data_IF_634827637353
#
_entry.id   IF_634827637353
#
_cell.length_a   1.000
_cell.length_b   1.000
_cell.length_c   1.000
_cell.angle_alpha   90.00
_cell.angle_beta   90.00
_cell.angle_gamma   90.00
#
_symmetry.space_group_name_H-M   'P 1'
#
loop_
_entity.id
_entity.type
_entity.pdbx_description
1 polymer ?
#
# COMPACT_ATOMS: atom_id res chain seq x y z
N UNK A 1 22.59 -7.52 -23.49
CA UNK A 1 23.56 -7.25 -22.70
C UNK A 1 22.78 -7.94 -20.91
N UNK A 2 23.42 -9.16 -20.62
CA UNK A 2 22.62 -9.94 -19.32
C UNK A 2 23.05 -9.13 -18.30
N UNK A 3 22.07 -8.56 -17.35
CA UNK A 3 22.60 -7.50 -16.23
C UNK A 3 22.73 -9.40 -15.38
N UNK A 4 24.29 -9.09 -14.99
CA UNK A 4 24.40 -9.97 -13.16
C UNK A 4 23.85 -9.49 -12.50
N UNK A 5 23.74 -10.84 -11.25
CA UNK A 5 22.65 -11.09 -10.17
C UNK A 5 21.42 -10.09 -10.08
N UNK A 6 20.37 -10.62 -11.61
CA UNK A 6 19.41 -10.36 -11.80
C UNK A 6 18.53 -11.51 -11.00
N UNK A 7 19.07 -12.86 -10.86
CA UNK A 7 18.07 -13.53 -10.59
C UNK A 7 19.17 -14.57 -9.83
N UNK A 8 20.66 -14.66 -9.98
CA UNK A 8 21.74 -15.35 -8.72
C UNK A 8 21.89 -14.64 -7.62
N UNK A 9 21.82 -14.80 -6.53
CA UNK A 9 22.26 -14.72 -5.53
C UNK A 9 23.88 -13.98 -5.32
N UNK A 10 23.83 -13.13 -4.94
CA UNK A 10 25.37 -12.56 -4.54
C UNK A 10 26.24 -13.04 -3.69
N UNK A 11 27.57 -13.84 -4.10
CA UNK A 11 28.25 -14.02 -2.77
C UNK A 11 28.66 -13.78 -1.59
N UNK A 12 28.32 -12.15 -1.66
CA UNK A 12 28.95 -11.16 -0.71
C UNK A 12 27.67 -10.97 0.62
N UNK A 13 26.70 -10.53 -0.21
CA UNK A 13 24.95 -10.69 0.75
C UNK A 13 24.18 -11.79 0.09
N UNK A 14 24.45 -12.82 0.06
CA UNK A 14 23.27 -13.68 -0.20
C UNK A 14 21.96 -13.56 -0.86
N UNK A 15 22.07 -12.37 -1.68
CA UNK A 15 20.36 -11.26 -1.80
C UNK A 15 20.78 -11.24 -3.30
N UNK A 16 20.20 -11.28 -4.52
CA UNK A 16 20.07 -10.96 -5.71
C UNK A 16 19.48 -8.99 -6.01
N UNK A 17 20.32 -8.76 -6.70
CA UNK A 17 19.97 -6.57 -6.95
C UNK A 17 18.95 -6.17 -6.46
N UNK A 18 17.82 -6.65 -6.60
CA UNK A 18 16.60 -6.28 -6.94
C UNK A 18 15.72 -6.15 -5.47
N UNK A 19 16.27 -7.43 -4.74
CA UNK A 19 15.88 -8.03 -3.35
C UNK A 19 16.53 -6.64 -2.63
N UNK A 20 17.75 -6.35 -2.81
CA UNK A 20 18.50 -5.20 -2.08
C UNK A 20 17.92 -4.26 -2.50
N UNK A 21 17.50 -3.78 -3.68
CA UNK A 21 16.96 -2.43 -4.15
C UNK A 21 15.52 -1.89 -3.64
N UNK A 22 14.71 -3.42 -3.27
CA UNK A 22 13.25 -2.77 -3.00
C UNK A 22 13.64 -2.84 -1.62
N UNK A 23 14.45 -2.88 -0.46
CA UNK A 23 14.02 -3.00 0.75
C UNK A 23 15.28 -1.40 1.14
N UNK A 24 15.90 -0.92 0.39
CA UNK A 24 16.30 0.15 0.47
C UNK A 24 15.19 1.34 0.36
N UNK A 25 14.58 0.93 -0.67
CA UNK A 25 12.85 2.04 -1.31
C UNK A 25 12.34 1.97 -0.15
N UNK A 26 12.12 0.56 0.46
CA UNK A 26 11.08 0.46 1.76
C UNK A 26 11.83 1.25 2.85
N UNK A 27 12.75 1.25 2.88
CA UNK A 27 13.37 1.91 4.10
C UNK A 27 13.15 3.59 4.10
N UNK A 28 13.70 4.22 2.89
CA UNK A 28 13.33 5.81 2.75
C UNK A 28 11.82 5.73 2.48
N UNK A 29 10.71 4.78 2.21
CA UNK A 29 9.38 5.33 2.55
C UNK A 29 9.08 5.59 3.85
N UNK A 30 9.68 4.37 4.98
CA UNK A 30 9.13 4.44 6.25
C UNK A 30 9.72 5.85 6.76
N UNK A 31 11.19 6.34 6.77
CA UNK A 31 11.37 7.74 6.78
C UNK A 31 10.40 9.11 6.22
N UNK A 32 10.13 8.39 5.10
CA UNK A 32 9.02 9.42 4.35
C UNK A 32 7.49 9.79 5.11
N UNK A 33 6.96 8.46 5.48
CA UNK A 33 5.77 8.62 6.78
C UNK A 33 6.25 8.52 7.98
N UNK A 34 7.64 8.13 8.10
CA UNK A 34 7.64 8.53 9.68
C UNK A 34 7.51 9.63 10.09
N UNK A 35 7.90 10.99 9.12
CA UNK A 35 8.51 12.61 9.05
C UNK A 35 6.76 13.06 9.41
N UNK A 36 6.16 12.33 8.32
CA UNK A 36 4.31 13.32 8.47
C UNK A 36 4.08 12.30 9.39
N UNK A 37 3.59 11.49 10.07
CA UNK A 37 3.55 10.94 11.95
C UNK A 37 3.76 12.03 12.58
N UNK A 38 5.46 12.12 12.36
CA UNK A 38 5.82 12.72 13.47
C UNK A 38 5.38 14.68 13.36
N UNK A 39 4.97 14.94 12.25
CA UNK A 39 4.64 16.78 12.21
C UNK A 39 3.30 16.10 12.79
N UNK A 40 2.18 14.65 12.29
CA UNK A 40 0.79 14.75 12.93
C UNK A 40 1.10 14.79 14.59
N UNK A 41 1.83 13.94 15.57
CA UNK A 41 1.98 13.95 16.80
C UNK A 41 2.28 15.81 17.46
N UNK A 42 2.85 16.15 16.60
CA UNK A 42 3.47 17.81 17.24
C UNK A 42 2.06 18.82 16.53
N UNK A 43 1.28 18.62 15.28
CA UNK A 43 0.12 19.16 15.29
C UNK A 43 -1.22 19.13 16.33
N UNK A 44 -0.57 17.34 16.61
CA UNK A 44 -2.14 17.39 17.83
C UNK A 44 -1.86 17.51 19.63
N UNK A 45 -0.15 18.19 19.76
CA UNK A 45 0.25 18.13 20.91
C UNK A 45 0.03 19.83 20.78
N UNK A 46 -0.07 20.87 19.81
CA UNK A 46 0.12 22.52 19.95
C UNK A 46 -1.51 22.24 19.61
N UNK A 47 -2.16 21.49 19.46
CA UNK A 47 -3.78 21.68 19.08
C UNK A 47 -4.53 22.28 20.54
N UNK A 48 -5.32 23.30 20.47
CA UNK A 48 -6.36 23.17 21.73
C UNK A 48 -6.98 21.73 22.43
N UNK A 49 -6.93 21.89 23.70
CA UNK A 49 -7.31 20.60 24.49
C UNK A 49 -8.91 20.35 23.54
N UNK A 50 -8.77 19.03 23.02
CA UNK A 50 -9.83 18.24 22.76
C UNK A 50 -10.33 18.85 20.77
N UNK A 51 -9.72 19.46 20.72
CA UNK A 51 -10.09 20.06 19.04
C UNK A 51 -9.84 18.83 18.42
N UNK A 52 -8.84 18.04 18.24
CA UNK A 52 -8.58 16.95 17.15
C UNK A 52 -9.62 16.23 17.82
N UNK A 53 -10.28 15.66 19.08
CA UNK A 53 -11.34 14.62 19.16
C UNK A 53 -12.41 14.98 18.39
N UNK A 54 -12.46 16.61 18.65
CA UNK A 54 -13.96 17.10 18.13
C UNK A 54 -14.25 16.97 16.35
N UNK A 55 -12.90 17.31 15.41
CA UNK A 55 -12.66 17.14 14.28
C UNK A 55 -12.19 16.01 14.06
N UNK A 56 -11.96 14.79 14.93
CA UNK A 56 -11.87 13.52 14.33
C UNK A 56 -13.34 12.68 14.12
N UNK A 57 -14.35 13.27 15.37
CA UNK A 57 -15.70 12.65 15.00
C UNK A 57 -16.51 12.63 13.62
N UNK A 58 -16.17 13.58 12.67
CA UNK A 58 -16.81 13.38 11.64
C UNK A 58 -15.84 12.39 10.50
N UNK A 59 -15.52 11.52 11.32
CA UNK A 59 -14.66 10.36 10.33
C UNK A 59 -15.53 8.79 10.94
N UNK A 60 -15.56 8.27 9.45
CA UNK A 60 -16.56 6.75 9.49
C UNK A 60 -15.71 5.90 10.08
N UNK A 61 -15.41 5.74 11.02
CA UNK A 61 -15.00 4.59 11.53
C UNK A 61 -15.20 3.04 11.38
N UNK A 62 -17.09 3.02 11.19
CA UNK A 62 -17.24 1.97 10.34
C UNK A 62 -16.72 1.29 8.95
N UNK A 63 -16.94 2.66 8.17
CA UNK A 63 -16.45 2.98 7.14
C UNK A 63 -14.90 2.34 6.68
N UNK A 64 -14.00 2.91 7.58
CA UNK A 64 -12.96 2.71 7.69
C UNK A 64 -12.27 1.42 7.75
N UNK A 65 -12.88 0.72 9.10
CA UNK A 65 -12.62 -0.42 9.50
C UNK A 65 -12.91 -1.50 8.29
N UNK A 66 -14.07 -1.17 7.84
CA UNK A 66 -14.40 -2.47 6.70
C UNK A 66 -13.29 -1.89 4.98
N UNK A 67 -12.92 -0.91 5.11
CA UNK A 67 -11.07 -0.95 4.11
C UNK A 67 -9.88 -1.31 5.01
N UNK A 68 -9.90 -1.38 6.15
CA UNK A 68 -8.86 -1.91 6.62
C UNK A 68 -8.93 -3.63 6.55
N UNK A 69 -10.04 -4.33 6.61
CA UNK A 69 -10.23 -5.33 6.41
C UNK A 69 -9.86 -5.85 5.13
N UNK A 70 -10.48 -5.11 4.40
CA UNK A 70 -10.21 -5.32 2.62
C UNK A 70 -9.31 -5.09 2.32
N UNK A 71 -8.14 -4.51 2.96
CA UNK A 71 -6.21 -4.41 2.40
C UNK A 71 -5.72 -5.64 3.33
N UNK A 72 -6.43 -5.90 4.41
CA UNK A 72 -5.68 -7.07 5.19
C UNK A 72 -5.78 -8.30 4.09
N UNK A 73 -7.30 -8.51 3.32
CA UNK A 73 -7.55 -9.60 2.61
C UNK A 73 -6.67 -9.42 1.69
N UNK A 74 -6.63 -8.63 1.32
CA UNK A 74 -5.58 -7.84 -0.07
C UNK A 74 -3.92 -8.47 -0.21
N UNK A 75 -3.83 -8.23 1.09
CA UNK A 75 -2.58 -9.14 1.42
C UNK A 75 -1.82 -9.89 1.11
N UNK A 76 -3.19 -10.55 2.57
CA UNK A 76 -3.53 -12.57 1.99
C UNK A 76 -3.21 -12.99 0.41
N UNK A 77 -4.41 -12.08 -0.28
CA UNK A 77 -4.32 -12.84 -1.38
C UNK A 77 -2.99 -12.20 -2.74
N UNK A 78 -2.16 -11.51 -2.08
CA UNK A 78 -0.77 -11.11 -2.61
C UNK A 78 0.11 -12.39 -2.18
N UNK A 79 -0.15 -12.48 -0.83
CA UNK A 79 0.75 -14.28 -0.88
C UNK A 79 0.56 -15.19 -1.21
N UNK A 80 -1.05 -14.88 -1.77
CA UNK A 80 -1.51 -16.66 -2.03
C UNK A 80 -1.20 -16.46 -3.57
N UNK A 81 -0.84 -15.92 -4.08
CA UNK A 81 -0.30 -15.44 -5.66
C UNK A 81 0.88 -16.33 -6.05
N UNK A 82 1.60 -15.43 -4.98
CA UNK A 82 3.24 -16.00 -5.05
C UNK A 82 3.62 -17.18 -4.77
N UNK A 83 2.77 -17.80 -3.92
CA UNK A 83 2.86 -19.38 -3.00
C UNK A 83 2.69 -20.24 -4.65
N UNK A 84 1.46 -19.57 -4.98
CA UNK A 84 0.58 -20.08 -6.83
C UNK A 84 1.69 -20.33 -7.18
N UNK A 85 2.35 -19.23 -7.94
CA UNK A 85 3.72 -19.34 -8.63
C UNK A 85 4.70 -20.51 -8.42
N UNK A 86 5.07 -20.27 -6.86
CA UNK A 86 6.17 -21.32 -6.48
C UNK A 86 5.30 -23.09 -6.49
N UNK A 87 4.28 -23.24 -6.66
CA UNK A 87 4.00 -24.64 -7.03
C UNK A 87 3.31 -24.53 -8.27
N UNK A 88 3.72 -23.74 -9.49
CA UNK A 88 3.53 -23.93 -10.91
C UNK A 88 2.23 -23.84 -10.90
N UNK A 89 1.32 -23.56 -10.31
CA UNK A 89 0.00 -23.59 -11.05
C UNK A 89 -0.16 -21.81 -11.11
N UNK A 90 0.04 -21.59 -12.14
CA UNK A 90 -0.61 -20.51 -13.15
C UNK A 90 -1.88 -19.82 -13.12
N UNK A 91 -3.14 -20.77 -13.11
CA UNK A 91 -4.28 -20.41 -13.33
C UNK A 91 -4.80 -19.58 -12.14
N UNK A 92 -4.37 -20.39 -10.46
CA UNK A 92 -4.36 -19.69 -9.38
C UNK A 92 -3.88 -18.58 -9.24
N UNK A 93 -2.84 -18.06 -9.50
CA UNK A 93 -1.61 -16.83 -9.81
C UNK A 93 -2.51 -15.63 -10.18
N UNK A 94 -3.13 -16.19 -11.71
CA UNK A 94 -3.98 -15.29 -11.92
C UNK A 94 -5.60 -14.82 -11.16
N UNK A 95 -6.25 -15.67 -10.94
CA UNK A 95 -6.58 -15.31 -9.85
C UNK A 95 -6.73 -14.36 -8.39
N UNK A 96 -5.62 -15.33 -7.87
CA UNK A 96 -5.29 -14.53 -6.59
C UNK A 96 -4.81 -12.63 -7.12
N UNK A 97 -4.15 -12.79 -8.20
CA UNK A 97 -3.55 -11.50 -8.67
C UNK A 97 -4.67 -10.84 -8.67
N UNK A 98 -5.95 -10.83 -9.24
CA UNK A 98 -7.12 -10.35 -9.69
C UNK A 98 -7.91 -9.97 -8.53
N UNK A 99 -7.78 -10.75 -8.12
CA UNK A 99 -8.49 -10.55 -6.71
C UNK A 99 -7.44 -9.65 -5.67
N UNK A 100 -6.58 -9.53 -5.33
CA UNK A 100 -5.83 -8.34 -4.78
C UNK A 100 -6.39 -6.99 -5.57
N UNK A 101 -5.95 -6.82 -7.07
CA UNK A 101 -6.45 -5.87 -7.78
C UNK A 101 -7.77 -5.32 -7.31
N UNK A 102 -8.83 -6.03 -7.24
CA UNK A 102 -10.60 -5.95 -7.10
C UNK A 102 -10.56 -5.43 -5.69
N UNK A 103 -9.35 -5.82 -4.64
CA UNK A 103 -9.76 -5.66 -3.47
C UNK A 103 -8.98 -3.79 -3.20
N UNK A 104 -8.24 -3.74 -4.04
CA UNK A 104 -6.95 -2.60 -4.20
C UNK A 104 -8.55 -1.43 -4.85
N UNK A 105 -9.10 -1.78 -5.96
CA UNK A 105 -10.35 -1.27 -6.18
C UNK A 105 -11.35 -0.91 -5.06
N UNK A 106 -11.52 -1.70 -4.85
CA UNK A 106 -12.78 -1.75 -3.59
C UNK A 106 -12.51 -0.10 -2.64
N UNK A 107 -11.12 -0.67 -2.41
CA UNK A 107 -10.71 0.70 -0.84
C UNK A 107 -10.56 1.94 -1.81
N UNK A 108 -10.21 1.71 -2.50
CA UNK A 108 -9.79 3.51 -3.57
C UNK A 108 -11.16 3.68 -3.56
N UNK A 109 -12.55 3.12 -4.50
CA UNK A 109 -13.33 3.17 -4.27
C UNK A 109 -14.23 4.11 -3.11
N UNK A 110 -14.16 3.52 -2.43
CA UNK A 110 -15.26 3.22 -0.54
C UNK A 110 -14.24 4.60 -0.12
N UNK A 111 -12.45 5.01 -0.52
CA UNK A 111 -11.84 6.63 -0.01
C UNK A 111 -12.99 7.42 -1.17
N UNK A 112 -13.23 6.98 -1.92
CA UNK A 112 -13.23 8.15 -2.64
C UNK A 112 -14.36 8.52 -2.64
N UNK A 113 -15.42 7.95 -2.01
CA UNK A 113 -17.07 8.34 -1.55
C UNK A 113 -16.66 9.09 -0.44
N UNK A 114 -15.91 8.64 0.40
CA UNK A 114 -15.78 9.33 1.51
C UNK A 114 -15.31 10.80 1.97
N UNK A 115 -13.98 10.55 0.58
CA UNK A 115 -13.94 12.35 0.79
C UNK A 115 -14.55 12.87 -0.21
N UNK A 116 -15.40 12.30 -1.15
CA UNK A 116 -16.30 13.63 -2.11
C UNK A 116 -17.15 13.76 -1.37
N UNK A 117 -17.70 13.09 0.03
CA UNK A 117 -19.26 13.46 0.79
C UNK A 117 -17.95 14.52 2.11
N UNK A 118 -17.08 14.48 2.06
CA UNK A 118 -15.97 15.64 3.36
C UNK A 118 -16.14 16.80 2.22
N UNK A 119 -15.73 16.71 1.14
CA UNK A 119 -15.92 17.94 0.07
C UNK A 119 -17.18 18.33 0.05
N UNK A 120 -18.37 17.86 0.16
CA UNK A 120 -19.64 18.20 0.02
C UNK A 120 -19.90 19.03 1.44
N UNK A 121 -19.69 18.42 2.27
CA UNK A 121 -19.84 19.45 3.61
C UNK A 121 -19.07 20.20 4.08
N UNK A 122 -17.94 20.74 3.09
CA UNK A 122 -17.31 21.82 2.78
C UNK A 122 -15.73 21.65 3.90
N UNK A 123 -15.76 20.44 3.89
CA UNK A 123 -14.69 20.08 4.65
C UNK A 123 -13.37 19.81 3.88
N UNK A 124 -12.57 21.05 4.00
CA UNK A 124 -11.68 21.11 2.70
C UNK A 124 -10.06 20.64 3.62
N UNK A 125 -8.86 20.50 3.01
CA UNK A 125 -7.74 20.50 3.86
C UNK A 125 -7.40 21.82 4.59
N UNK A 126 -7.70 23.35 3.62
CA UNK A 126 -7.55 24.40 4.22
C UNK A 126 -8.48 24.89 5.90
N UNK A 127 -9.34 23.97 6.17
CA UNK A 127 -10.25 24.18 7.16
C UNK A 127 -9.35 24.26 8.06
N UNK A 128 -9.10 23.05 9.19
CA UNK A 128 -8.51 23.00 9.82
C UNK A 128 -7.07 21.75 10.25
N UNK A 129 -5.59 22.18 10.79
CA UNK A 129 -4.42 21.62 10.89
C UNK A 129 -4.92 19.93 10.64
N UNK A 130 -5.66 19.28 11.29
CA UNK A 130 -6.20 17.85 11.46
C UNK A 130 -6.07 17.50 9.85
N UNK A 131 -7.70 17.86 9.20
CA UNK A 131 -7.80 18.01 7.84
C UNK A 131 -6.63 17.95 6.77
N UNK A 132 -5.68 19.23 7.06
CA UNK A 132 -4.78 18.68 6.50
C UNK A 132 -3.75 18.15 6.63
N UNK A 133 -3.26 17.29 7.70
CA UNK A 133 -2.36 16.16 7.79
C UNK A 133 -3.16 15.04 7.60
N UNK A 134 -4.75 14.99 7.82
CA UNK A 134 -5.19 14.07 7.55
C UNK A 134 -5.50 13.57 5.74
N UNK A 135 -5.75 14.54 5.12
CA UNK A 135 -5.87 14.62 3.31
C UNK A 135 -3.93 14.06 3.03
N UNK A 136 -3.26 14.91 3.75
CA UNK A 136 -1.73 14.40 2.82
C UNK A 136 -1.64 13.34 3.11
N UNK A 137 -1.68 12.73 4.59
CA UNK A 137 -1.27 11.26 4.98
C UNK A 137 -2.00 9.99 4.31
N UNK A 138 -3.82 10.49 4.13
CA UNK A 138 -4.28 9.46 3.27
C UNK A 138 -4.53 9.15 2.07
N UNK A 139 -3.98 10.40 1.56
CA UNK A 139 -3.45 11.48 -0.01
C UNK A 139 -2.11 10.27 -0.61
N UNK A 140 -0.92 10.88 0.17
CA UNK A 140 -0.22 10.02 -0.23
C UNK A 140 -0.24 8.60 -0.22
N UNK A 141 -0.84 8.04 0.87
CA UNK A 141 -1.17 6.35 0.94
C UNK A 141 -2.04 6.11 -0.19
N UNK A 142 -2.70 6.65 -0.79
CA UNK A 142 -3.70 6.28 -1.79
C UNK A 142 -3.08 6.17 -3.38
N UNK A 143 -1.72 7.70 -3.19
CA UNK A 143 -1.00 6.99 -4.45
C UNK A 143 -0.40 6.39 -4.39
N UNK A 144 0.54 5.72 -3.20
CA UNK A 144 1.12 4.71 -3.21
C UNK A 144 0.29 3.16 -3.71
N UNK A 145 -1.02 3.17 -2.75
CA UNK A 145 -2.18 2.18 -3.81
C UNK A 145 -1.73 1.82 -5.11
N UNK A 146 -2.44 3.17 -5.88
CA UNK A 146 -2.48 3.09 -7.05
C UNK A 146 -1.23 3.01 -7.83
N UNK A 147 0.19 3.42 -7.54
CA UNK A 147 1.51 2.86 -8.23
C UNK A 147 1.34 1.72 -8.34
N UNK A 148 1.02 1.05 -6.74
CA UNK A 148 1.48 -0.70 -6.79
C UNK A 148 0.61 -1.14 -7.70
N UNK A 149 -1.06 -0.89 -7.93
CA UNK A 149 -1.98 -1.48 -8.96
C UNK A 149 -1.37 -1.36 -10.26
N UNK A 150 -0.63 -0.20 -10.64
CA UNK A 150 -0.38 0.29 -12.09
C UNK A 150 0.48 -1.17 -12.27
N UNK A 151 1.32 -1.67 -11.47
CA UNK A 151 2.49 -3.02 -10.98
C UNK A 151 2.10 -3.39 -11.39
N UNK A 152 0.84 -4.19 -9.98
CA UNK A 152 0.43 -5.05 -10.11
C UNK A 152 -0.48 -5.72 -11.79
N UNK A 153 -0.86 -4.36 -11.84
CA UNK A 153 -1.88 -4.92 -13.25
C UNK A 153 -0.61 -5.24 -14.52
N UNK A 154 0.33 -4.47 -14.58
CA UNK A 154 1.17 -4.75 -15.45
C UNK A 154 1.59 -6.41 -15.48
N UNK A 155 2.46 -6.65 -14.30
CA UNK A 155 2.77 -7.74 -14.27
C UNK A 155 1.63 -9.33 -14.68
N UNK A 156 0.30 -8.88 -14.06
CA UNK A 156 -0.80 -9.51 -14.07
C UNK A 156 -0.99 -9.19 -16.21
N UNK A 157 -1.15 -8.16 -16.58
CA UNK A 157 -1.30 -8.98 -18.18
C UNK A 157 -0.04 -8.85 -18.77
N UNK A 158 0.61 -7.59 -19.19
CA UNK A 158 1.38 -7.82 -20.37
C UNK A 158 2.74 -8.87 -19.76
N UNK A 159 3.06 -8.11 -18.09
CA UNK A 159 4.16 -9.34 -17.60
C UNK A 159 3.84 -11.13 -17.50
N UNK A 160 2.76 -11.09 -17.92
CA UNK A 160 2.43 -12.52 -17.57
C UNK A 160 2.49 -13.75 -18.53
N UNK A 161 3.03 -13.46 -20.00
CA UNK A 161 4.13 -13.47 -20.80
C UNK A 161 5.80 -14.28 -20.27
N UNK A 162 5.76 -13.56 -19.56
CA UNK A 162 7.42 -13.79 -19.15
C UNK A 162 7.53 -14.83 -18.37
N UNK A 163 6.57 -15.49 -17.44
CA UNK A 163 6.03 -16.86 -16.91
C UNK A 163 6.78 -17.98 -18.07
N UNK A 164 6.31 -18.04 -19.43
CA UNK A 164 6.66 -18.72 -20.34
C UNK A 164 8.19 -19.12 -20.92
N UNK A 165 8.63 -17.85 -20.64
CA UNK A 165 10.21 -17.72 -20.91
C UNK A 165 11.18 -17.65 -20.13
N UNK A 166 10.90 -16.70 -18.45
CA UNK A 166 11.88 -16.89 -17.88
C UNK A 166 10.94 -16.75 -16.48
N UNK A 167 10.65 -18.02 -15.71
CA UNK A 167 9.78 -18.11 -14.89
C UNK A 167 10.52 -18.10 -13.20
N UNK A 168 11.90 -18.14 -13.29
CA UNK A 168 12.17 -17.59 -11.99
C UNK A 168 12.20 -16.29 -11.79
N UNK A 169 12.89 -15.66 -13.29
CA UNK A 169 12.99 -14.39 -13.13
C UNK A 169 11.25 -13.61 -13.12
N UNK A 170 10.78 -14.04 -13.43
CA UNK A 170 9.43 -13.55 -12.71
C UNK A 170 8.30 -13.49 -11.89
N UNK A 171 8.73 -14.96 -11.08
CA UNK A 171 8.59 -15.35 -9.54
C UNK A 171 9.34 -14.46 -8.41
N UNK A 172 10.34 -14.21 -9.11
CA UNK A 172 11.47 -13.27 -8.22
C UNK A 172 11.26 -11.24 -8.18
N UNK A 173 10.36 -11.06 -9.51
CA UNK A 173 9.55 -10.01 -9.52
C UNK A 173 8.36 -9.79 -9.12
N UNK A 174 7.39 -10.85 -9.11
CA UNK A 174 6.54 -11.08 -7.69
C UNK A 174 6.49 -10.74 -6.74
N UNK A 175 7.55 -11.46 -6.18
CA UNK A 175 7.89 -11.26 -4.92
C UNK A 175 8.30 -10.05 -4.38
N UNK A 176 9.49 -9.14 -5.44
CA UNK A 176 9.30 -7.57 -4.67
C UNK A 176 8.17 -6.72 -4.67
N UNK A 177 7.26 -7.07 -5.55
CA UNK A 177 5.95 -5.94 -5.39
C UNK A 177 5.30 -6.47 -4.63
N UNK A 178 5.27 -7.66 -4.28
CA UNK A 178 4.02 -8.35 -2.95
C UNK A 178 5.22 -7.65 -1.42
N UNK A 179 6.31 -7.43 -1.48
CA UNK A 179 6.99 -6.92 -0.19
C UNK A 179 6.50 -5.31 -0.48
N UNK A 180 6.76 -5.02 -1.67
CA UNK A 180 6.02 -3.55 -1.24
C UNK A 180 4.55 -3.23 -1.33
N UNK A 181 3.90 -3.82 -1.99
CA UNK A 181 2.35 -4.23 -1.15
C UNK A 181 2.00 -4.58 0.07
N UNK A 182 2.89 -5.42 0.20
CA UNK A 182 2.84 -5.65 1.94
C UNK A 182 3.08 -4.91 3.02
N UNK A 183 4.62 -3.49 2.54
CA UNK A 183 4.61 -2.74 3.30
C UNK A 183 3.41 -1.10 3.08
N UNK A 184 2.54 -0.77 2.15
CA UNK A 184 1.82 -0.08 1.71
C UNK A 184 0.62 -0.63 2.89
N UNK A 185 0.06 -1.62 3.00
CA UNK A 185 -0.98 -2.14 3.79
C UNK A 185 -0.35 -2.08 5.26
N UNK A 186 0.83 -2.95 5.63
CA UNK A 186 1.16 -2.08 7.06
C UNK A 186 1.37 -0.44 7.67
N UNK A 187 1.50 0.47 6.17
CA UNK A 187 1.33 1.76 6.78
C UNK A 187 0.05 2.14 6.94
N UNK A 188 -1.02 1.25 6.12
CA UNK A 188 -2.42 1.96 6.77
C UNK A 188 -2.72 1.29 8.03
N UNK A 189 -2.36 -0.04 8.65
CA UNK A 189 -2.75 -0.52 9.55
C UNK A 189 -2.63 0.30 10.85
N UNK A 190 -0.96 1.29 10.73
CA UNK A 190 -0.95 2.38 11.62
C UNK A 190 -1.70 3.76 10.95
N UNK A 191 -1.59 4.01 10.10
CA UNK A 191 -2.51 5.11 9.61
C UNK A 191 -4.36 5.20 10.34
N UNK A 192 -4.48 4.15 9.95
CA UNK A 192 -6.11 3.90 10.88
C UNK A 192 -6.43 4.35 11.81
N UNK A 193 -5.66 3.61 13.20
CA UNK A 193 -6.02 4.02 14.54
C UNK A 193 -5.24 5.80 15.11
N UNK A 194 -4.23 5.68 14.24
CA UNK A 194 -3.88 6.79 14.59
C UNK A 194 -4.25 8.15 14.17
N UNK A 195 -5.03 8.25 12.90
CA UNK A 195 -6.04 9.35 12.16
C UNK A 195 -7.84 8.63 12.70
N UNK A 196 -8.76 7.60 12.91
CA UNK A 196 -9.72 7.45 13.40
C UNK A 196 -9.81 7.05 14.53
N UNK A 197 -9.02 6.59 15.32
CA UNK A 197 -9.23 6.12 16.65
C UNK A 197 -8.94 7.06 17.90
N UNK A 198 -7.30 7.03 17.19
CA UNK A 198 -6.84 8.90 18.69
C UNK A 198 -7.21 10.02 18.44
#
# INVERSE_FOLDING_TARGET
MEIPYTVDERPDTGIYNAKLGIWLFLASEVMLFGGLFSAYVFLRLGAPVGAFHEWGQELNVPLATLNTLILISSSMTMVMSWVSLKMNDFKKFKLYMALTLLCALCFLVIKYLEYSAKIHHHIYPSTNTFYAIYFTLTGLHGLHIIGGMVVLFYLWAPGSNMWNTKPEQFTNRIEIVGLYWHFVDLVWIFLFPILYLL
#
